data_IF_659703921232
#
_entry.id   IF_659703921232
#
_cell.length_a   1.000
_cell.length_b   1.000
_cell.length_c   1.000
_cell.angle_alpha   90.00
_cell.angle_beta   90.00
_cell.angle_gamma   90.00
#
_symmetry.space_group_name_H-M   'P 1'
#
loop_
_entity.id
_entity.type
_entity.pdbx_description
1 polymer ?
#
# COMPACT_ATOMS: atom_id res chain seq x y z
N UNK A 1 8.54 7.07 6.96
CA UNK A 1 8.17 6.96 8.06
C UNK A 1 6.97 6.67 8.28
N UNK A 2 6.47 6.27 9.70
CA UNK A 2 4.83 6.19 9.84
C UNK A 2 4.17 7.56 10.50
N UNK A 3 3.26 8.05 10.16
CA UNK A 3 2.05 9.44 10.60
C UNK A 3 0.89 9.20 10.78
N UNK A 4 0.10 9.73 11.86
CA UNK A 4 -0.94 9.27 11.53
C UNK A 4 -1.81 10.43 10.57
N UNK A 5 -2.56 10.33 9.73
CA UNK A 5 -3.32 11.08 8.50
C UNK A 5 -4.68 10.73 8.80
N UNK A 6 -5.30 12.01 8.28
CA UNK A 6 -7.22 11.38 7.88
C UNK A 6 -7.17 10.94 6.67
N UNK A 7 -7.97 10.34 7.00
CA UNK A 7 -8.30 9.12 5.48
C UNK A 7 -9.99 8.75 5.39
N UNK A 8 -10.40 8.56 4.00
CA UNK A 8 -11.44 8.21 4.17
C UNK A 8 -11.60 6.75 3.46
N UNK A 9 -12.96 5.91 4.54
CA UNK A 9 -13.25 4.56 4.48
C UNK A 9 -14.88 4.71 4.64
N UNK A 10 -15.30 3.81 4.20
CA UNK A 10 -16.94 4.23 3.75
C UNK A 10 -17.74 4.96 4.02
N UNK A 11 -17.24 6.11 3.21
CA UNK A 11 -17.79 7.47 3.74
C UNK A 11 -17.58 8.56 4.95
N UNK A 12 -16.72 7.71 5.79
CA UNK A 12 -16.33 8.56 6.53
C UNK A 12 -14.79 8.95 6.70
N UNK A 13 -14.67 9.72 7.24
CA UNK A 13 -12.75 10.42 7.90
C UNK A 13 -12.82 9.59 9.13
N UNK A 14 -11.28 8.92 9.09
CA UNK A 14 -10.85 8.28 9.84
C UNK A 14 -9.11 8.73 9.94
N UNK A 15 -9.05 8.83 11.38
CA UNK A 15 -7.63 8.76 11.91
C UNK A 15 -6.99 7.78 11.39
N UNK A 16 -6.08 6.99 10.74
CA UNK A 16 -4.94 5.91 10.34
C UNK A 16 -3.76 6.16 10.57
N UNK A 17 -2.86 5.36 10.71
CA UNK A 17 -1.16 5.58 10.77
C UNK A 17 -1.07 4.69 9.40
N UNK A 18 0.15 5.41 9.17
CA UNK A 18 -0.34 5.85 7.17
C UNK A 18 1.38 5.41 6.67
N UNK A 19 1.93 4.99 5.70
CA UNK A 19 3.03 5.08 5.45
C UNK A 19 3.47 5.38 4.07
N UNK A 20 4.65 6.25 3.72
CA UNK A 20 4.53 7.00 2.41
C UNK A 20 5.90 6.40 2.11
N UNK A 21 5.52 5.68 0.44
CA UNK A 21 6.39 4.62 -0.37
C UNK A 21 6.79 4.84 -1.22
N UNK A 22 7.91 5.17 -1.58
CA UNK A 22 8.64 5.40 -3.23
C UNK A 22 9.00 4.28 -4.27
N UNK A 23 8.62 3.76 -4.59
CA UNK A 23 8.92 2.83 -5.60
C UNK A 23 9.80 3.09 -7.20
N UNK A 24 11.00 2.90 -7.11
CA UNK A 24 11.86 3.07 -9.02
C UNK A 24 11.12 1.85 -9.36
N UNK A 25 10.96 2.20 -10.55
CA UNK A 25 10.55 1.44 -11.74
C UNK A 25 11.52 1.38 -13.11
N UNK A 26 11.76 0.85 -14.15
CA UNK A 26 12.56 1.46 -14.95
C UNK A 26 11.26 0.53 -15.97
N UNK A 27 10.74 2.04 -16.78
CA UNK A 27 10.08 2.13 -17.33
C UNK A 27 10.36 1.23 -19.15
N UNK A 28 11.68 0.98 -19.68
CA UNK A 28 11.70 0.51 -20.38
C UNK A 28 11.51 -1.07 -20.34
N UNK A 29 11.08 -1.68 -19.15
CA UNK A 29 10.93 -2.93 -18.76
C UNK A 29 9.70 -3.39 -18.41
N UNK A 30 9.12 -2.33 -17.55
CA UNK A 30 7.82 -2.50 -16.89
C UNK A 30 6.50 -1.37 -17.23
N UNK A 31 5.83 -1.27 -18.01
CA UNK A 31 4.55 -0.60 -18.28
C UNK A 31 4.16 -0.59 -16.95
N UNK A 32 3.30 0.85 -17.46
CA UNK A 32 2.15 1.27 -16.29
C UNK A 32 0.91 0.52 -15.86
N UNK A 33 0.51 -0.69 -16.87
CA UNK A 33 -0.41 -1.24 -16.29
C UNK A 33 -0.42 -2.63 -15.46
N UNK A 34 1.01 -2.87 -15.69
CA UNK A 34 1.44 -3.92 -14.90
C UNK A 34 1.97 -3.54 -13.26
N UNK A 35 2.46 -2.00 -13.63
CA UNK A 35 3.37 -1.42 -12.50
C UNK A 35 1.86 -0.69 -11.35
N UNK A 36 0.73 -0.41 -11.80
CA UNK A 36 -0.23 -0.08 -11.23
C UNK A 36 -1.08 -1.50 -10.57
N UNK A 37 -0.82 -2.45 -11.07
CA UNK A 37 -1.44 -4.05 -10.19
C UNK A 37 -0.62 -4.27 -9.30
N UNK A 38 0.76 -3.98 -9.44
CA UNK A 38 1.72 -4.39 -8.54
C UNK A 38 1.46 -3.87 -7.32
N UNK A 39 1.33 -2.04 -7.64
CA UNK A 39 1.24 -1.41 -6.36
C UNK A 39 0.21 -1.64 -5.51
N UNK A 40 -1.07 -1.84 -6.34
CA UNK A 40 -2.63 -2.57 -5.61
C UNK A 40 -2.39 -3.95 -4.46
N UNK A 41 -2.13 -5.01 -5.47
CA UNK A 41 -1.84 -5.97 -4.62
C UNK A 41 -0.59 -5.83 -3.63
N UNK A 42 0.37 -5.17 -4.03
CA UNK A 42 1.37 -4.53 -2.16
C UNK A 42 0.52 -4.18 -1.39
N UNK A 43 -0.03 -2.99 -1.99
CA UNK A 43 -1.18 -2.36 -0.87
C UNK A 43 -1.78 -3.71 0.38
N UNK A 44 -2.67 -4.11 -0.66
CA UNK A 44 -3.48 -4.98 0.18
C UNK A 44 -2.89 -5.76 0.63
N UNK A 45 -1.96 -6.63 0.30
CA UNK A 45 -0.48 -7.69 1.37
C UNK A 45 -0.51 -6.82 2.45
N UNK A 46 0.33 -5.22 2.01
CA UNK A 46 0.34 -4.61 3.40
C UNK A 46 -0.21 -4.63 4.76
N UNK A 47 -1.42 -3.90 4.31
CA UNK A 47 -2.96 -3.42 5.24
C UNK A 47 -3.49 -4.77 5.34
N UNK A 48 -3.37 -6.06 5.09
CA UNK A 48 -3.79 -7.13 6.01
C UNK A 48 -2.73 -7.86 6.72
N UNK A 49 -2.28 -7.43 6.57
CA UNK A 49 -0.40 -7.92 7.44
C UNK A 49 -0.21 -9.38 6.62
N UNK A 50 -0.35 -9.71 5.47
CA UNK A 50 0.04 -10.94 4.96
C UNK A 50 0.95 -11.81 5.53
N UNK A 51 1.24 -13.02 6.13
CA UNK A 51 2.58 -13.87 6.10
C UNK A 51 2.61 -13.29 7.91
N UNK A 52 2.05 -12.71 8.29
CA UNK A 52 2.68 -12.23 10.02
C UNK A 52 1.65 -13.06 10.93
N UNK A 53 1.05 -13.61 10.54
CA UNK A 53 0.12 -14.46 11.54
C UNK A 53 0.87 -15.95 11.51
N UNK A 54 1.23 -16.55 10.55
CA UNK A 54 2.62 -17.53 10.54
C UNK A 54 3.57 -17.22 11.90
N UNK A 55 4.08 -15.72 12.11
CA UNK A 55 5.24 -15.85 12.70
C UNK A 55 4.32 -15.40 14.30
N UNK A 56 3.29 -16.03 14.56
CA UNK A 56 2.84 -15.89 16.48
C UNK A 56 3.02 -17.15 17.30
#
# INVERSE_FOLDING_TARGET
GISKRPVVIDEEVEIRECVDLTIMVDHAVVDGAPFTRFIQSLTELVEEGYGLAEFK
#
